data_IF_926443245923
#
_entry.id   IF_926443245923
#
_cell.length_a   1.000
_cell.length_b   1.000
_cell.length_c   1.000
_cell.angle_alpha   90.00
_cell.angle_beta   90.00
_cell.angle_gamma   90.00
#
_symmetry.space_group_name_H-M   'P 1'
#
loop_
_entity.id
_entity.type
_entity.pdbx_description
1 polymer ?
#
# COMPACT_ATOMS: atom_id res chain seq x y z
N UNK A 1 -24.70 14.31 -1.15
CA UNK A 1 -23.18 14.23 -1.49
C UNK A 1 -22.12 13.32 -0.88
N UNK A 2 -22.20 13.18 0.20
CA UNK A 2 -20.91 12.22 0.74
C UNK A 2 -21.60 10.63 0.29
N UNK A 3 -22.47 10.61 -0.14
CA UNK A 3 -22.64 9.27 -0.69
C UNK A 3 -22.01 9.06 -1.72
N UNK A 4 -22.10 9.75 -2.57
CA UNK A 4 -21.37 9.96 -3.93
C UNK A 4 -19.69 9.83 -4.28
N UNK A 5 -19.32 10.57 -2.75
CA UNK A 5 -17.71 10.12 -2.71
C UNK A 5 -17.13 9.02 -1.86
N UNK A 6 -18.41 8.22 -1.03
CA UNK A 6 -18.38 7.11 -0.83
C UNK A 6 -18.03 6.22 -1.58
N UNK A 7 -19.20 6.20 -2.34
CA UNK A 7 -19.18 5.24 -3.89
C UNK A 7 -17.96 5.71 -5.13
N UNK A 8 -17.55 6.57 -5.29
CA UNK A 8 -16.14 6.97 -5.80
C UNK A 8 -15.40 6.14 -5.08
N UNK A 9 -14.95 6.69 -4.12
CA UNK A 9 -13.66 5.91 -3.50
C UNK A 9 -13.82 4.57 -3.01
N UNK A 10 -14.67 3.81 -3.08
CA UNK A 10 -14.82 2.98 -3.04
C UNK A 10 -14.77 2.10 -4.09
N UNK A 11 -14.57 2.47 -5.65
CA UNK A 11 -14.95 1.79 -6.76
C UNK A 11 -13.10 2.05 -7.06
N UNK A 12 -12.79 3.05 -6.84
CA UNK A 12 -11.28 3.51 -6.95
C UNK A 12 -10.71 2.82 -6.31
N UNK A 13 -10.66 2.31 -5.22
CA UNK A 13 -10.30 1.52 -3.98
C UNK A 13 -9.93 0.26 -4.19
N UNK A 14 -11.00 -0.19 -4.76
CA UNK A 14 -11.41 -1.36 -5.10
C UNK A 14 -10.75 -2.25 -6.52
N UNK A 15 -10.80 -1.15 -7.58
CA UNK A 15 -10.05 -1.51 -8.62
C UNK A 15 -8.69 -1.08 -8.43
N UNK A 16 -8.04 -0.49 -7.59
CA UNK A 16 -6.55 -0.23 -7.32
C UNK A 16 -6.14 -1.41 -6.58
N UNK A 17 -6.94 -1.86 -5.65
CA UNK A 17 -6.73 -3.61 -4.82
C UNK A 17 -6.84 -4.60 -5.60
N UNK A 18 -7.64 -4.38 -6.82
CA UNK A 18 -7.81 -5.44 -7.58
C UNK A 18 -6.68 -5.55 -8.77
N UNK A 19 -5.77 -4.98 -9.30
CA UNK A 19 -4.31 -3.92 -9.51
C UNK A 19 -3.14 -4.77 -9.20
N UNK A 20 -3.49 -4.04 -7.56
CA UNK A 20 -2.05 -4.53 -6.64
C UNK A 20 -2.31 -6.33 -6.77
N UNK A 21 -3.63 -6.63 -6.40
CA UNK A 21 -3.79 -8.31 -6.13
C UNK A 21 -2.94 -9.30 -7.65
N UNK A 22 -3.47 -8.73 -8.52
CA UNK A 22 -2.89 -9.10 -9.87
C UNK A 22 -1.42 -8.98 -10.11
N UNK A 23 -0.85 -7.86 -9.74
CA UNK A 23 0.39 -7.96 -9.70
C UNK A 23 1.18 -8.26 -8.66
N UNK A 24 0.95 -9.04 -7.36
CA UNK A 24 1.10 -10.06 -6.57
C UNK A 24 1.07 -10.89 -6.95
N UNK A 25 0.32 -11.45 -7.78
CA UNK A 25 0.06 -12.95 -8.62
C UNK A 25 0.95 -13.08 -9.71
N UNK A 26 1.08 -12.28 -10.82
CA UNK A 26 1.83 -11.99 -11.45
C UNK A 26 3.15 -11.47 -11.49
N UNK A 27 3.55 -10.98 -10.51
CA UNK A 27 4.83 -10.19 -11.05
C UNK A 27 5.80 -11.29 -10.38
N UNK A 28 6.96 -11.16 -11.86
CA UNK A 28 8.19 -12.17 -12.09
C UNK A 28 9.12 -11.82 -11.49
N UNK A 29 8.91 -10.77 -10.61
CA UNK A 29 10.08 -10.88 -9.41
C UNK A 29 9.68 -10.83 -8.08
N UNK A 30 9.82 -11.43 -6.84
CA UNK A 30 9.70 -11.14 -5.51
C UNK A 30 10.00 -9.84 -5.25
N UNK A 31 10.52 -8.86 -5.61
CA UNK A 31 10.49 -7.27 -5.38
C UNK A 31 9.63 -6.47 -5.96
N UNK A 32 8.74 -7.25 -6.84
CA UNK A 32 7.55 -6.49 -7.54
C UNK A 32 6.52 -6.63 -6.71
N UNK A 33 6.40 -8.04 -6.78
CA UNK A 33 4.99 -8.77 -5.08
C UNK A 33 5.57 -7.96 -3.73
N UNK A 34 6.80 -7.76 -3.22
CA UNK A 34 6.61 -7.00 -2.10
C UNK A 34 6.41 -6.04 -2.08
N UNK A 35 6.74 -4.92 -3.49
CA UNK A 35 5.89 -3.62 -3.54
C UNK A 35 4.62 -3.94 -4.24
N UNK A 36 4.65 -4.44 -4.58
CA UNK A 36 2.92 -4.89 -5.09
C UNK A 36 1.90 -4.72 -3.43
N UNK A 37 2.60 -5.45 -2.52
CA UNK A 37 2.23 -5.44 -1.40
C UNK A 37 1.93 -4.72 -0.30
N UNK A 38 3.08 -3.93 -0.56
CA UNK A 38 3.25 -2.28 0.44
C UNK A 38 2.24 -0.98 -0.51
N UNK A 39 1.87 -1.60 -1.74
CA UNK A 39 0.76 -0.46 -2.07
C UNK A 39 -0.58 -0.97 -1.88
N UNK A 40 -0.82 -2.68 -1.99
CA UNK A 40 -2.18 -3.21 -1.42
C UNK A 40 -2.11 -2.35 0.03
N UNK A 41 -1.47 -2.21 1.20
CA UNK A 41 -1.27 -2.16 2.42
C UNK A 41 -1.70 -0.44 2.52
N UNK A 42 -1.02 0.24 1.72
CA UNK A 42 -1.15 1.82 1.67
C UNK A 42 -2.94 2.00 1.13
N UNK A 43 -3.22 1.34 0.22
CA UNK A 43 -5.14 0.86 -0.36
C UNK A 43 -6.09 0.89 1.03
N UNK A 44 -5.41 -0.08 1.55
CA UNK A 44 -6.25 -0.66 3.17
C UNK A 44 -5.90 0.51 3.93
N UNK A 45 -4.96 1.22 4.47
CA UNK A 45 -4.85 2.35 5.19
C UNK A 45 -5.82 3.56 4.62
N UNK A 46 -5.71 3.75 3.66
CA UNK A 46 -6.41 4.86 3.15
C UNK A 46 -7.69 4.70 3.44
N UNK A 47 -8.25 3.30 3.05
CA UNK A 47 -9.89 3.46 3.06
C UNK A 47 -10.07 3.18 4.26
N UNK A 48 -9.30 2.59 5.55
CA UNK A 48 -9.40 3.21 6.47
C UNK A 48 -9.72 4.59 7.57
N UNK A 49 -8.79 5.27 6.54
CA UNK A 49 -8.76 7.02 6.72
C UNK A 49 -10.29 7.35 6.00
N UNK A 50 -10.85 6.73 5.20
CA UNK A 50 -12.15 7.25 4.12
C UNK A 50 -13.18 6.54 5.70
N UNK A 51 -13.05 5.67 5.85
CA UNK A 51 -14.44 5.84 6.67
C UNK A 51 -14.10 6.36 8.33
N UNK A 52 -12.97 6.46 8.75
CA UNK A 52 -13.16 7.46 9.87
C UNK A 52 -13.17 8.74 9.77
N UNK A 53 -12.89 9.36 8.42
CA UNK A 53 -13.34 10.48 8.04
C UNK A 53 -14.97 10.62 8.06
N UNK A 54 -15.48 9.91 7.24
CA UNK A 54 -17.12 9.83 7.00
C UNK A 54 -17.77 9.90 8.53
N UNK A 55 -17.34 8.79 8.95
CA UNK A 55 -18.08 8.51 10.91
C UNK A 55 -17.66 9.13 11.48
N UNK A 56 -16.69 10.14 11.53
CA UNK A 56 -16.38 10.80 12.84
C UNK A 56 -15.58 10.50 14.01
N UNK A 57 -15.13 9.09 14.02
CA UNK A 57 -14.26 8.36 14.91
C UNK A 57 -12.83 8.06 14.73
N UNK A 58 -12.36 7.83 15.63
CA UNK A 58 -10.61 7.12 15.79
C UNK A 58 -10.41 5.84 16.05
N UNK A 59 -11.26 4.67 15.86
CA UNK A 59 -11.15 3.61 16.22
C UNK A 59 -10.30 2.41 15.57
N UNK A 60 -9.82 3.21 14.51
CA UNK A 60 -8.73 2.40 13.60
C UNK A 60 -7.50 3.19 13.31
N UNK A 61 -7.27 4.44 14.14
CA UNK A 61 -6.44 5.22 14.01
C UNK A 61 -5.01 4.60 14.48
N UNK A 62 -4.73 3.63 15.31
CA UNK A 62 -3.49 2.94 15.80
C UNK A 62 -3.67 1.72 14.90
N UNK A 63 -4.12 1.13 13.72
CA UNK A 63 -3.99 0.42 13.00
C UNK A 63 -3.46 0.56 11.50
N UNK A 64 -4.10 1.98 11.41
CA UNK A 64 -3.53 3.09 10.41
C UNK A 64 -1.89 3.16 10.49
N UNK A 65 -1.63 3.53 11.85
CA UNK A 65 -0.31 4.17 12.12
C UNK A 65 0.56 2.73 11.89
N UNK A 66 0.17 1.86 12.28
CA UNK A 66 0.76 0.21 12.31
C UNK A 66 1.14 0.02 11.09
N UNK A 67 0.24 0.66 10.12
CA UNK A 67 0.18 -0.26 8.32
C UNK A 67 1.14 0.76 8.06
N UNK A 68 1.18 1.99 8.66
CA UNK A 68 1.81 3.17 7.95
C UNK A 68 3.45 3.03 7.96
N UNK A 69 3.76 2.03 8.96
CA UNK A 69 5.39 2.25 9.87
C UNK A 69 5.65 0.48 8.99
N UNK A 70 4.72 0.00 9.25
CA UNK A 70 4.85 -0.95 8.07
C UNK A 70 5.22 -0.93 6.63
N UNK A 71 4.34 0.07 6.05
CA UNK A 71 4.78 0.11 4.44
C UNK A 71 6.09 0.71 4.45
N UNK A 72 6.33 1.72 5.29
CA UNK A 72 7.23 2.51 4.88
C UNK A 72 9.03 1.78 5.45
N UNK A 73 8.87 0.98 6.16
CA UNK A 73 9.55 -0.95 6.95
C UNK A 73 9.96 -0.94 5.41
N UNK A 74 8.76 -1.43 5.38
CA UNK A 74 9.14 -2.50 3.80
C UNK A 74 9.29 -1.73 2.75
N UNK A 75 9.24 -0.40 2.31
CA UNK A 75 9.60 -0.01 0.83
C UNK A 75 11.31 0.17 1.44
N UNK A 76 11.21 1.18 2.70
CA UNK A 76 13.10 0.99 2.78
C UNK A 76 13.83 0.04 2.63
N UNK A 77 13.15 -0.92 3.47
CA UNK A 77 14.05 -2.52 2.98
C UNK A 77 14.27 -2.67 1.49
N UNK A 78 13.37 -2.92 0.73
CA UNK A 78 12.99 -3.03 -0.64
C UNK A 78 14.14 -1.98 -1.26
N UNK A 79 14.32 -0.93 -0.99
CA UNK A 79 15.19 0.27 -1.45
C UNK A 79 16.44 -0.01 -1.26
N UNK A 80 16.64 -0.53 -0.22
CA UNK A 80 18.29 -0.70 0.59
C UNK A 80 19.09 -2.10 -0.31
N UNK A 81 17.63 -2.68 -0.18
CA UNK A 81 18.70 -4.43 -1.31
C UNK A 81 18.63 -4.34 -2.50
N UNK A 82 17.82 -2.92 -3.09
CA UNK A 82 18.00 -2.78 -4.74
C UNK A 82 18.81 -2.19 -5.08
N UNK A 83 20.29 -1.40 -4.15
CA UNK A 83 21.42 -0.74 -3.89
C UNK A 83 22.10 -1.54 -3.52
N UNK A 84 22.05 -2.31 -3.07
CA UNK A 84 23.23 -3.40 -2.54
C UNK A 84 23.58 -3.78 -3.72
N UNK A 85 22.93 -4.78 -4.81
CA UNK A 85 23.06 -5.46 -5.47
C UNK A 85 23.40 -4.89 -6.79
N UNK A 86 23.07 -3.11 -6.84
CA UNK A 86 24.00 -2.13 -7.67
C UNK A 86 25.50 -2.01 -7.65
N UNK A 87 26.62 -2.48 -6.71
CA UNK A 87 27.70 -2.06 -6.67
C UNK A 87 28.37 -3.49 -7.42
N UNK A 88 28.74 -3.65 -8.87
CA UNK A 88 29.69 -4.10 -9.46
C UNK A 88 30.97 -3.31 -8.97
N UNK A 89 32.02 -4.26 -9.01
CA UNK A 89 33.20 -3.74 -9.00
C UNK A 89 33.94 -3.30 -9.96
N UNK A 90 33.95 -2.04 -9.50
CA UNK A 90 34.82 -1.20 -10.15
C UNK A 90 36.68 -1.43 -9.82
N UNK A 91 36.93 -2.33 -10.57
CA UNK A 91 38.33 -2.73 -10.43
C UNK A 91 39.30 -2.04 -11.21
#
# INVERSE_FOLDING_TARGET
MMQIVLAVTAVIFSLAAAGAIVRISRGPSLLDRVLATDVLLAILGGALCVDMAVNRHLNNLMLVVAISIIGFIGSVTVARFVADRREPHES
#
